data_IF_457834205660
#
_entry.id   IF_457834205660
#
_cell.length_a   1.000
_cell.length_b   1.000
_cell.length_c   1.000
_cell.angle_alpha   90.00
_cell.angle_beta   90.00
_cell.angle_gamma   90.00
#
_symmetry.space_group_name_H-M   'P 1'
#
loop_
_entity.id
_entity.type
_entity.pdbx_description
1 polymer ?
#
# COMPACT_ATOMS: atom_id res chain seq x y z
N UNK A 1 -46.07 20.32 91.89
CA UNK A 1 -45.95 21.34 92.60
C UNK A 1 -45.30 22.50 91.82
N UNK A 2 -45.31 23.47 91.24
CA UNK A 2 -46.96 24.63 91.45
C UNK A 2 -46.70 25.65 90.38
N UNK A 3 -47.05 25.70 89.55
CA UNK A 3 -48.29 26.98 88.83
C UNK A 3 -47.39 28.24 87.76
N UNK A 4 -47.71 28.08 86.69
CA UNK A 4 -49.33 28.80 86.07
C UNK A 4 -48.25 30.18 85.80
N UNK A 5 -49.46 31.15 84.89
CA UNK A 5 -50.27 31.65 84.14
C UNK A 5 -50.01 32.07 82.99
N UNK A 6 -49.73 32.89 81.74
CA UNK A 6 -51.73 33.22 81.35
C UNK A 6 -51.03 33.16 79.73
N UNK A 7 -52.48 33.00 78.89
CA UNK A 7 -53.37 33.50 78.84
C UNK A 7 -53.38 34.79 77.63
N UNK A 8 -53.38 34.62 76.37
CA UNK A 8 -55.07 34.35 75.96
C UNK A 8 -55.44 34.47 74.11
N UNK A 9 -56.04 33.74 73.59
CA UNK A 9 -56.48 34.50 71.98
C UNK A 9 -57.68 35.32 72.29
N UNK A 10 -57.58 36.03 71.34
CA UNK A 10 -58.88 35.38 69.81
C UNK A 10 -58.33 36.12 68.20
N UNK A 11 -59.35 35.28 67.48
CA UNK A 11 -59.15 35.10 65.73
C UNK A 11 -59.78 36.92 65.60
N UNK A 12 -59.57 37.46 64.16
CA UNK A 12 -60.16 36.59 63.07
C UNK A 12 -60.16 37.71 62.11
N UNK A 13 -60.30 37.49 60.38
CA UNK A 13 -60.39 37.89 59.61
C UNK A 13 -59.43 39.10 58.73
N UNK A 14 -59.04 38.11 57.59
CA UNK A 14 -59.11 38.29 56.26
C UNK A 14 -60.06 39.63 55.83
N UNK A 15 -58.83 40.52 55.38
CA UNK A 15 -59.59 41.88 54.46
C UNK A 15 -58.69 41.99 53.31
N UNK A 16 -59.04 41.58 52.69
CA UNK A 16 -57.69 41.97 50.33
C UNK A 16 -58.37 42.83 50.16
N UNK A 17 -57.61 43.80 50.21
CA UNK A 17 -57.63 44.70 49.21
C UNK A 17 -56.64 45.78 49.07
N UNK A 18 -55.65 46.14 47.94
CA UNK A 18 -54.51 47.64 48.07
C UNK A 18 -53.13 47.00 48.64
N UNK A 19 -52.42 46.16 47.49
CA UNK A 19 -51.23 47.51 46.64
C UNK A 19 -51.12 46.59 45.38
N UNK A 20 -51.79 46.33 44.09
CA UNK A 20 -51.29 45.90 42.92
C UNK A 20 -49.62 46.51 43.14
N UNK A 21 -48.65 45.68 43.08
CA UNK A 21 -47.85 45.86 42.41
C UNK A 21 -47.49 44.45 41.50
N UNK A 22 -48.46 44.05 40.52
CA UNK A 22 -48.07 43.36 39.35
C UNK A 22 -46.58 42.96 39.55
N UNK A 23 -46.15 41.64 40.06
CA UNK A 23 -44.72 40.93 39.77
C UNK A 23 -44.72 40.43 38.37
N UNK A 24 -44.41 41.11 37.31
CA UNK A 24 -44.44 40.33 35.59
C UNK A 24 -43.85 39.20 36.42
N UNK A 25 -44.36 37.95 35.74
CA UNK A 25 -43.73 36.78 35.34
C UNK A 25 -42.36 37.31 34.71
N UNK A 26 -41.19 36.88 35.46
CA UNK A 26 -39.81 37.26 35.12
C UNK A 26 -39.52 36.87 33.77
N UNK A 27 -40.37 37.26 32.58
CA UNK A 27 -39.62 37.16 30.92
C UNK A 27 -38.13 37.67 31.00
N UNK A 28 -37.31 38.91 31.68
CA UNK A 28 -36.17 38.78 31.95
C UNK A 28 -34.89 37.94 31.27
N UNK A 29 -35.44 36.84 32.46
CA UNK A 29 -34.83 35.89 32.85
C UNK A 29 -34.82 35.27 31.66
N UNK A 30 -35.43 34.20 30.85
CA UNK A 30 -35.47 33.64 30.09
C UNK A 30 -35.10 33.83 28.65
N UNK A 31 -34.73 35.30 28.40
CA UNK A 31 -34.36 35.55 26.81
C UNK A 31 -32.66 35.73 27.57
N UNK A 32 -32.16 35.92 28.59
CA UNK A 32 -30.88 35.54 29.07
C UNK A 32 -30.23 34.33 29.10
N UNK A 33 -31.08 33.31 29.63
CA UNK A 33 -31.08 31.38 29.52
C UNK A 33 -31.09 31.28 28.20
N UNK A 34 -32.18 31.98 27.59
CA UNK A 34 -32.38 31.40 25.93
C UNK A 34 -30.94 31.92 25.13
N UNK A 35 -30.46 33.30 25.53
CA UNK A 35 -28.79 33.35 25.06
C UNK A 35 -28.01 32.76 25.53
N UNK A 36 -27.52 32.22 26.70
CA UNK A 36 -26.32 31.33 27.54
C UNK A 36 -26.57 29.86 26.73
N UNK A 37 -27.97 29.71 25.95
CA UNK A 37 -28.16 28.31 25.55
C UNK A 37 -27.85 28.33 24.38
N UNK A 38 -27.99 29.30 23.32
CA UNK A 38 -27.69 29.32 22.10
C UNK A 38 -26.42 29.76 21.79
N UNK A 39 -26.06 30.31 23.04
CA UNK A 39 -24.27 30.96 22.28
C UNK A 39 -23.88 29.36 23.32
N UNK A 40 -23.59 28.39 24.31
CA UNK A 40 -23.19 27.26 24.65
C UNK A 40 -23.73 26.66 23.21
N UNK A 41 -24.41 26.02 23.07
CA UNK A 41 -24.70 25.32 21.94
C UNK A 41 -24.33 25.68 21.03
N UNK A 42 -23.89 27.03 20.11
CA UNK A 42 -23.44 27.47 18.90
C UNK A 42 -21.78 27.18 19.46
N UNK A 43 -21.25 27.16 20.66
CA UNK A 43 -19.86 26.85 21.13
C UNK A 43 -19.13 25.41 21.01
N UNK A 44 -20.55 24.46 21.29
CA UNK A 44 -20.30 23.35 21.51
C UNK A 44 -20.47 22.70 19.62
N UNK A 45 -21.32 23.14 19.41
CA UNK A 45 -21.48 23.20 18.00
C UNK A 45 -20.30 23.34 16.74
N UNK A 46 -19.63 24.67 17.08
CA UNK A 46 -18.53 24.71 16.73
C UNK A 46 -17.01 24.06 16.86
N UNK A 47 -17.12 23.88 18.04
CA UNK A 47 -15.67 22.61 18.43
C UNK A 47 -16.25 21.40 18.46
N UNK A 48 -17.38 21.10 18.01
CA UNK A 48 -17.62 19.60 17.42
C UNK A 48 -17.24 19.44 15.87
N UNK A 49 -17.51 20.92 15.15
CA UNK A 49 -17.23 20.65 13.81
C UNK A 49 -15.91 20.45 13.34
N UNK A 50 -15.12 22.08 14.49
CA UNK A 50 -13.94 21.79 14.14
C UNK A 50 -13.02 20.42 14.48
N UNK A 51 -13.55 19.76 15.72
CA UNK A 51 -12.80 18.43 15.97
C UNK A 51 -13.14 17.47 14.59
N UNK A 52 -14.31 17.31 14.45
CA UNK A 52 -14.40 16.48 12.56
C UNK A 52 -13.58 16.91 11.71
N UNK A 53 -13.85 18.50 11.43
CA UNK A 53 -12.77 18.96 10.29
C UNK A 53 -11.18 18.77 10.13
N UNK A 54 -10.67 18.51 12.16
CA UNK A 54 -9.74 18.44 12.23
C UNK A 54 -9.33 17.03 12.15
N UNK A 55 -10.13 16.20 12.16
CA UNK A 55 -10.31 14.15 12.18
C UNK A 55 -10.18 13.95 10.41
N UNK A 56 -10.83 14.58 10.05
CA UNK A 56 -11.28 14.32 8.59
C UNK A 56 -10.04 14.90 7.83
N UNK A 57 -9.46 15.82 8.19
CA UNK A 57 -8.20 16.51 7.31
C UNK A 57 -6.71 15.41 7.78
N UNK A 58 -6.58 14.96 8.84
CA UNK A 58 -5.72 14.04 9.09
C UNK A 58 -5.74 12.63 8.61
N UNK A 59 -7.12 12.53 8.67
CA UNK A 59 -7.19 11.29 7.94
C UNK A 59 -6.90 11.07 5.90
N UNK A 60 -7.09 12.14 5.96
CA UNK A 60 -7.08 12.34 4.35
C UNK A 60 -6.03 12.95 3.90
N UNK A 61 -4.98 13.00 4.54
CA UNK A 61 -4.01 13.49 4.43
C UNK A 61 -3.09 11.97 5.26
N UNK A 62 -3.27 11.07 5.88
CA UNK A 62 -2.77 9.99 6.62
C UNK A 62 -2.33 9.38 4.79
N UNK A 63 -2.78 8.89 3.99
CA UNK A 63 -2.40 8.17 3.11
C UNK A 63 -1.77 8.60 1.77
N UNK A 64 -1.73 10.00 1.87
CA UNK A 64 -0.62 10.80 1.19
C UNK A 64 0.62 11.39 1.25
N UNK A 65 0.84 11.64 2.38
CA UNK A 65 2.21 11.73 3.21
C UNK A 65 2.91 10.31 2.88
N UNK A 66 4.31 10.67 2.34
CA UNK A 66 5.34 9.97 2.27
C UNK A 66 6.02 8.92 3.35
N UNK A 67 5.62 7.87 3.79
CA UNK A 67 6.32 7.62 4.93
C UNK A 67 6.78 6.87 5.63
N UNK A 68 8.09 7.02 5.09
CA UNK A 68 9.73 6.56 5.38
C UNK A 68 9.41 5.98 6.56
N UNK A 69 9.34 6.74 7.49
CA UNK A 69 9.97 6.51 8.51
C UNK A 69 8.96 5.92 9.61
N UNK A 70 8.24 4.77 8.93
CA UNK A 70 6.87 4.19 9.96
C UNK A 70 7.67 2.46 9.95
N UNK A 71 8.31 2.31 8.61
CA UNK A 71 8.27 1.12 7.93
C UNK A 71 9.43 0.46 8.45
N UNK A 72 10.52 0.83 9.43
CA UNK A 72 11.88 0.69 10.32
C UNK A 72 11.55 0.21 11.59
N UNK A 73 9.66 0.54 11.87
CA UNK A 73 9.79 -0.28 13.37
C UNK A 73 10.03 -1.61 13.17
N UNK A 74 10.68 -2.40 14.17
CA UNK A 74 10.56 -3.84 14.79
C UNK A 74 9.49 -4.15 14.60
N UNK A 75 9.07 -5.14 13.92
CA UNK A 75 7.30 -5.98 14.12
C UNK A 75 7.81 -7.18 14.65
N UNK A 76 8.76 -7.69 14.31
CA UNK A 76 9.89 -9.49 14.62
C UNK A 76 10.66 -9.39 16.21
N UNK A 77 10.41 -10.69 16.74
CA UNK A 77 11.11 -10.40 17.96
C UNK A 77 12.72 -11.90 17.47
N UNK A 78 13.65 -11.96 17.35
CA UNK A 78 14.38 -13.15 17.14
C UNK A 78 14.62 -13.50 18.57
N UNK A 79 14.84 -14.73 18.75
CA UNK A 79 14.73 -15.26 20.11
C UNK A 79 15.73 -16.50 20.30
N UNK A 80 16.18 -17.21 19.39
CA UNK A 80 17.37 -17.26 19.35
C UNK A 80 17.90 -17.57 17.53
N UNK A 81 19.35 -18.10 17.04
CA UNK A 81 19.71 -17.87 16.16
C UNK A 81 20.63 -19.44 16.36
N UNK A 82 20.16 -20.00 15.31
CA UNK A 82 21.50 -21.15 15.45
C UNK A 82 22.35 -21.57 13.41
N UNK A 83 22.77 -22.37 13.13
CA UNK A 83 23.11 -22.43 12.07
C UNK A 83 22.67 -23.03 10.92
N UNK A 84 21.71 -23.26 11.17
CA UNK A 84 20.48 -23.78 10.07
C UNK A 84 18.84 -23.58 10.43
N UNK A 85 19.12 -22.21 11.02
CA UNK A 85 17.55 -22.20 11.66
C UNK A 85 17.60 -20.94 12.59
N UNK A 86 16.32 -20.22 12.27
CA UNK A 86 16.07 -18.83 13.30
C UNK A 86 14.80 -19.10 13.97
N UNK A 87 14.88 -19.05 15.28
CA UNK A 87 13.46 -18.92 16.09
C UNK A 87 13.24 -17.70 16.54
N UNK A 88 11.62 -17.37 16.09
CA UNK A 88 11.28 -16.06 16.34
C UNK A 88 9.86 -16.18 17.05
N UNK A 89 9.80 -14.81 17.80
CA UNK A 89 8.27 -14.90 18.34
C UNK A 89 7.05 -15.11 17.39
N UNK A 90 6.21 -15.72 17.62
CA UNK A 90 5.19 -16.68 16.91
C UNK A 90 4.20 -15.19 16.94
N UNK A 91 3.79 -14.94 15.76
CA UNK A 91 2.90 -13.63 15.18
C UNK A 91 2.31 -14.02 14.06
N UNK A 92 1.43 -13.39 13.47
CA UNK A 92 0.68 -13.09 12.59
C UNK A 92 1.17 -13.20 11.13
N UNK A 93 2.74 -13.09 11.10
CA UNK A 93 4.17 -12.59 10.37
C UNK A 93 4.85 -14.04 10.31
N UNK A 94 4.98 -14.45 11.27
CA UNK A 94 6.05 -15.40 11.78
C UNK A 94 5.45 -16.67 11.44
N UNK A 95 4.07 -16.83 12.00
CA UNK A 95 3.38 -18.05 11.65
C UNK A 95 3.12 -18.33 10.27
N UNK A 96 3.14 -17.29 9.15
CA UNK A 96 2.66 -17.73 8.00
C UNK A 96 3.61 -18.34 7.44
N UNK A 97 2.87 -19.46 6.66
CA UNK A 97 3.86 -20.37 5.49
C UNK A 97 4.18 -19.68 4.37
N UNK A 98 5.27 -20.44 3.69
CA UNK A 98 6.04 -19.36 3.04
C UNK A 98 7.49 -18.72 3.21
N UNK A 99 7.86 -17.66 2.27
CA UNK A 99 9.65 -17.69 2.48
C UNK A 99 9.33 -16.06 3.63
N UNK A 100 10.26 -16.06 3.83
CA UNK A 100 10.22 -14.54 5.15
C UNK A 100 11.63 -13.92 4.97
N UNK A 101 11.83 -13.04 4.81
CA UNK A 101 13.09 -12.23 5.23
C UNK A 101 13.39 -11.24 6.21
N UNK A 102 14.27 -11.58 7.05
CA UNK A 102 14.33 -10.36 8.04
C UNK A 102 15.29 -9.31 8.15
N UNK A 103 15.65 -8.24 8.50
CA UNK A 103 16.28 -6.81 8.91
C UNK A 103 16.34 -6.57 10.13
N UNK A 104 17.81 -6.15 10.18
CA UNK A 104 18.37 -5.37 10.99
C UNK A 104 19.07 -4.38 11.35
N UNK A 105 19.37 -3.03 12.00
CA UNK A 105 20.37 -2.26 11.73
C UNK A 105 20.19 -1.62 11.46
N UNK A 106 19.28 -1.25 10.50
CA UNK A 106 19.22 -0.27 9.44
C UNK A 106 18.83 -0.99 7.74
N UNK A 107 19.28 -2.34 7.78
CA UNK A 107 19.83 -3.26 6.73
C UNK A 107 21.04 -3.46 6.76
N UNK A 108 21.87 -3.53 7.39
CA UNK A 108 23.20 -3.90 7.96
C UNK A 108 23.22 -5.53 7.85
N UNK A 109 22.18 -6.04 8.47
CA UNK A 109 21.96 -7.60 8.36
C UNK A 109 20.79 -7.55 7.43
N UNK A 110 20.74 -8.80 6.76
CA UNK A 110 19.63 -9.66 5.49
C UNK A 110 19.79 -10.72 5.72
N UNK A 111 18.57 -11.50 5.99
CA UNK A 111 18.69 -12.66 5.83
C UNK A 111 17.24 -13.53 5.64
N UNK A 112 17.42 -14.52 5.04
CA UNK A 112 16.28 -14.83 3.84
C UNK A 112 16.12 -16.56 5.00
N UNK A 113 14.64 -16.77 5.18
CA UNK A 113 14.15 -17.97 5.97
C UNK A 113 12.99 -18.70 5.33
N UNK A 114 13.17 -19.78 5.18
CA UNK A 114 12.31 -20.59 4.51
C UNK A 114 10.88 -21.05 5.38
N UNK A 115 9.96 -21.81 4.94
CA UNK A 115 8.58 -22.38 5.36
C UNK A 115 9.05 -22.50 7.44
N UNK A 116 7.26 -22.51 7.74
CA UNK A 116 7.92 -22.59 9.08
C UNK A 116 8.28 -24.22 9.51
N UNK A 117 9.08 -24.85 9.96
CA UNK A 117 9.65 -26.39 10.29
C UNK A 117 9.15 -26.56 11.98
N UNK A 118 8.78 -25.81 13.00
CA UNK A 118 8.53 -26.38 13.77
C UNK A 118 8.24 -25.09 14.88
N UNK A 119 7.56 -25.69 16.17
CA UNK A 119 6.98 -24.80 16.92
C UNK A 119 7.84 -25.04 18.25
N UNK A 120 8.85 -24.61 18.70
CA UNK A 120 9.36 -25.08 19.83
C UNK A 120 9.04 -24.56 21.53
N UNK A 121 8.45 -23.48 20.74
CA UNK A 121 7.19 -23.32 22.41
C UNK A 121 5.84 -22.61 21.96
N UNK A 122 4.96 -22.62 22.49
CA UNK A 122 3.10 -22.49 22.29
C UNK A 122 3.90 -20.72 21.34
N UNK A 123 4.34 -20.32 21.81
CA UNK A 123 5.03 -18.32 21.48
C UNK A 123 6.22 -18.79 20.42
N UNK A 124 6.63 -19.57 20.08
CA UNK A 124 8.01 -19.47 19.32
C UNK A 124 7.73 -20.26 18.08
N UNK A 125 7.94 -19.45 16.86
CA UNK A 125 8.36 -20.72 15.42
C UNK A 125 9.74 -20.78 15.06
N UNK A 126 10.13 -22.03 14.97
CA UNK A 126 11.25 -21.88 13.91
C UNK A 126 10.99 -22.32 12.81
N UNK A 127 12.02 -21.66 11.76
CA UNK A 127 12.21 -21.13 10.64
C UNK A 127 13.57 -21.67 10.25
N UNK A 128 13.90 -22.35 8.91
CA UNK A 128 15.43 -22.58 8.15
C UNK A 128 15.72 -21.16 7.69
N UNK A 129 17.16 -20.88 8.20
CA UNK A 129 18.18 -20.00 7.17
C UNK A 129 18.37 -20.43 6.32
N UNK A 130 17.86 -19.73 5.05
CA UNK A 130 18.08 -20.52 3.79
C UNK A 130 19.29 -19.71 3.32
N UNK A 131 19.77 -18.80 3.77
CA UNK A 131 20.42 -17.79 3.33
C UNK A 131 20.85 -16.29 4.11
N UNK A 132 22.29 -15.65 4.30
CA UNK A 132 22.56 -14.95 4.77
C UNK A 132 23.00 -13.54 3.39
N UNK A 133 22.67 -12.93 3.25
CA UNK A 133 22.74 -11.66 2.31
C UNK A 133 23.47 -10.56 2.34
N UNK A 134 24.02 -10.35 3.99
CA UNK A 134 24.70 -9.69 4.06
C UNK A 134 25.80 -9.99 5.28
N UNK A 135 27.36 -9.51 5.46
CA UNK A 135 28.36 -9.80 6.05
C UNK A 135 28.26 -9.71 7.53
N UNK A 136 27.19 -8.96 8.34
CA UNK A 136 26.94 -8.82 9.89
C UNK A 136 25.60 -9.48 9.90
N UNK A 137 26.09 -10.46 11.30
CA UNK A 137 25.23 -11.87 11.76
C UNK A 137 24.05 -11.00 12.08
N UNK A 138 22.63 -12.22 12.09
CA UNK A 138 21.71 -12.23 12.58
C UNK A 138 21.54 -12.04 14.59
N UNK A 139 21.31 -11.13 14.91
CA UNK A 139 21.21 -11.07 17.05
C UNK A 139 19.95 -11.70 17.34
N UNK A 140 19.91 -12.09 18.46
CA UNK A 140 18.83 -12.48 19.14
C UNK A 140 18.66 -11.09 19.67
N UNK A 141 17.73 -9.93 18.93
CA UNK A 141 17.29 -8.70 18.83
C UNK A 141 16.08 -8.50 18.33
N UNK A 142 14.99 -7.29 18.09
CA UNK A 142 13.91 -7.15 17.49
C UNK A 142 14.50 -6.62 16.18
N UNK A 143 13.78 -7.36 14.98
CA UNK A 143 14.09 -7.42 13.69
C UNK A 143 12.80 -6.44 12.77
N UNK A 144 13.14 -6.61 11.69
CA UNK A 144 12.05 -6.24 11.00
C UNK A 144 11.69 -6.88 9.65
N UNK A 145 10.40 -7.40 9.37
CA UNK A 145 9.98 -8.29 8.52
C UNK A 145 10.29 -7.64 7.35
N UNK A 146 11.38 -8.31 6.34
CA UNK A 146 11.09 -7.75 4.94
C UNK A 146 10.53 -8.72 3.94
N UNK A 147 9.51 -8.69 3.31
CA UNK A 147 8.75 -9.34 2.28
C UNK A 147 9.35 -9.61 0.49
N UNK A 148 10.02 -8.27 0.13
CA UNK A 148 10.86 -7.96 -0.92
C UNK A 148 11.48 -9.23 -0.93
N UNK A 149 11.72 -9.92 0.03
CA UNK A 149 12.50 -11.11 0.11
C UNK A 149 14.14 -11.13 -0.04
N UNK A 150 14.33 -10.37 -1.21
CA UNK A 150 15.92 -10.54 -1.57
C UNK A 150 16.22 -9.33 -1.62
N UNK A 151 17.72 -9.02 -1.20
CA UNK A 151 18.30 -7.78 -0.50
C UNK A 151 18.70 -7.30 -1.89
N UNK A 152 19.21 -5.87 -2.03
CA UNK A 152 20.19 -5.63 -3.05
C UNK A 152 20.03 -5.06 -4.37
N UNK A 153 20.33 -5.29 -5.37
CA UNK A 153 20.05 -4.88 -7.02
C UNK A 153 19.66 -5.85 -7.89
N UNK A 154 19.90 -6.14 -8.81
CA UNK A 154 19.30 -6.94 -9.65
C UNK A 154 20.88 -7.70 -9.95
N UNK A 155 22.09 -6.81 -9.93
CA UNK A 155 23.39 -7.41 -9.82
C UNK A 155 24.22 -8.36 -8.67
N UNK A 156 23.19 -7.21 -7.73
CA UNK A 156 23.66 -8.60 -6.52
C UNK A 156 22.79 -8.99 -5.99
N UNK A 157 21.65 -9.31 -6.22
CA UNK A 157 20.62 -10.33 -5.82
C UNK A 157 20.81 -11.42 -6.93
N UNK A 158 21.14 -11.90 -8.27
CA UNK A 158 20.66 -12.38 -8.85
C UNK A 158 21.98 -12.53 -10.12
N UNK A 159 22.68 -11.46 -9.91
CA UNK A 159 24.21 -11.51 -10.71
C UNK A 159 23.93 -10.95 -12.24
N UNK A 160 22.65 -9.85 -12.48
CA UNK A 160 22.14 -9.64 -13.54
C UNK A 160 22.96 -8.65 -13.94
N UNK A 161 23.44 -8.04 -15.00
CA UNK A 161 23.66 -7.09 -15.25
C UNK A 161 22.71 -6.15 -15.36
N UNK A 162 23.24 -4.86 -14.65
CA UNK A 162 22.63 -3.42 -14.21
C UNK A 162 22.55 -2.34 -14.43
N UNK A 163 21.85 -1.08 -15.59
CA UNK A 163 21.94 -0.16 -15.30
C UNK A 163 21.89 0.92 -14.97
N UNK A 164 21.79 1.66 -14.02
CA UNK A 164 21.69 2.95 -13.46
C UNK A 164 20.96 3.97 -14.50
N UNK A 165 20.10 4.21 -14.99
CA UNK A 165 19.24 5.14 -16.09
C UNK A 165 18.60 6.32 -15.38
N UNK A 166 18.31 7.33 -15.54
CA UNK A 166 17.34 8.78 -15.65
C UNK A 166 16.37 8.66 -16.40
N UNK A 167 15.14 8.48 -16.52
CA UNK A 167 13.96 8.79 -16.97
C UNK A 167 13.44 10.44 -16.95
N UNK A 168 13.35 11.15 -17.92
CA UNK A 168 12.49 12.37 -17.88
C UNK A 168 11.45 12.55 -17.88
N UNK A 169 10.79 12.33 -16.54
CA UNK A 169 9.52 12.72 -16.28
C UNK A 169 9.22 14.40 -15.87
N UNK A 170 7.71 14.35 -15.61
CA UNK A 170 6.88 15.95 -15.58
C UNK A 170 7.53 16.76 -14.14
N UNK A 171 8.41 15.64 -13.12
CA UNK A 171 8.59 16.68 -11.83
C UNK A 171 10.09 16.36 -12.02
N UNK A 172 11.12 15.92 -13.08
CA UNK A 172 12.44 15.62 -13.09
C UNK A 172 12.99 14.40 -13.34
N UNK A 173 14.53 14.30 -13.12
CA UNK A 173 14.82 13.03 -13.74
C UNK A 173 14.83 11.94 -12.46
N UNK A 174 14.21 11.02 -13.33
CA UNK A 174 13.59 9.76 -12.40
C UNK A 174 14.44 8.03 -12.49
N UNK A 175 15.09 7.79 -11.38
CA UNK A 175 16.22 7.19 -11.37
C UNK A 175 15.66 5.67 -11.80
N UNK A 176 15.92 4.82 -12.47
CA UNK A 176 15.55 3.39 -12.56
C UNK A 176 16.48 2.60 -13.06
N UNK A 177 16.51 0.94 -12.44
CA UNK A 177 16.85 0.14 -12.60
C UNK A 177 17.03 -0.30 -14.28
N UNK A 178 17.74 -0.42 -15.09
CA UNK A 178 17.41 -1.48 -16.90
C UNK A 178 18.25 -2.65 -16.61
N UNK A 179 17.53 -3.94 -16.92
CA UNK A 179 18.33 -5.11 -16.51
C UNK A 179 17.94 -5.66 -18.26
N UNK A 180 19.00 -5.61 -18.96
CA UNK A 180 18.68 -6.08 -20.43
C UNK A 180 19.22 -7.88 -20.23
N UNK A 181 17.75 -8.54 -21.30
CA UNK A 181 18.25 -9.68 -21.52
C UNK A 181 19.87 -9.80 -22.00
N UNK A 182 20.37 -11.51 -21.69
CA UNK A 182 21.58 -12.08 -22.04
C UNK A 182 21.64 -13.56 -22.48
N UNK A 183 22.12 -13.88 -23.72
CA UNK A 183 21.63 -15.36 -24.01
C UNK A 183 22.71 -15.87 -23.68
N UNK A 184 23.84 -15.43 -22.80
CA UNK A 184 25.29 -16.04 -22.08
C UNK A 184 24.96 -16.08 -20.52
N UNK A 185 23.68 -15.13 -19.86
CA UNK A 185 23.37 -15.92 -18.99
C UNK A 185 22.05 -16.65 -18.75
N UNK A 186 21.62 -16.76 -20.22
CA UNK A 186 20.59 -18.01 -20.55
C UNK A 186 19.29 -17.31 -20.51
N UNK A 187 18.73 -15.94 -20.87
CA UNK A 187 17.68 -15.05 -21.65
C UNK A 187 17.31 -15.91 -22.75
N UNK A 188 15.86 -16.24 -23.01
CA UNK A 188 15.75 -16.46 -24.17
C UNK A 188 15.86 -15.68 -25.37
N UNK A 189 16.49 -15.83 -26.93
CA UNK A 189 16.76 -14.76 -27.66
C UNK A 189 15.07 -14.01 -28.57
N UNK A 190 15.44 -13.31 -28.89
CA UNK A 190 14.29 -12.51 -29.97
C UNK A 190 13.55 -12.04 -29.65
N UNK A 191 13.58 -11.55 -27.79
CA UNK A 191 12.78 -10.73 -27.15
C UNK A 191 13.23 -9.38 -27.04
N UNK A 192 14.07 -9.08 -27.22
CA UNK A 192 15.29 -7.69 -26.68
C UNK A 192 14.11 -6.87 -27.12
N UNK A 193 13.43 -6.39 -27.96
CA UNK A 193 12.51 -5.41 -27.83
C UNK A 193 11.06 -5.19 -27.48
N UNK A 194 10.79 -6.51 -26.30
CA UNK A 194 9.87 -6.40 -24.86
C UNK A 194 10.27 -6.27 -23.76
N UNK A 195 9.39 -4.52 -23.43
CA UNK A 195 9.71 -4.16 -22.38
C UNK A 195 8.79 -4.61 -20.94
N UNK A 196 9.19 -4.77 -20.14
CA UNK A 196 8.60 -4.88 -18.87
C UNK A 196 9.15 -3.54 -17.92
N UNK A 197 7.81 -3.01 -17.99
CA UNK A 197 7.83 -1.87 -16.91
C UNK A 197 7.68 -2.26 -15.25
N UNK A 198 8.63 -2.03 -14.55
CA UNK A 198 7.96 -2.66 -13.35
C UNK A 198 7.49 -1.30 -12.23
N UNK A 199 7.00 -1.37 -11.53
CA UNK A 199 5.85 -0.46 -10.39
C UNK A 199 5.82 -0.68 -9.52
N UNK A 200 6.64 -0.71 -8.55
CA UNK A 200 6.21 -0.75 -6.97
C UNK A 200 5.11 -0.17 -6.12
N UNK A 201 4.99 -0.77 -5.21
CA UNK A 201 3.82 -0.40 -4.16
C UNK A 201 4.07 1.25 -3.34
N UNK A 202 2.96 1.90 -2.51
CA UNK A 202 2.90 2.68 -2.23
C UNK A 202 4.33 2.61 -0.44
N UNK A 203 5.25 3.73 -0.83
CA UNK A 203 6.31 3.63 0.81
C UNK A 203 6.92 2.49 0.47
N UNK A 204 6.76 1.50 -0.69
CA UNK A 204 7.90 0.76 -1.20
C UNK A 204 9.11 1.30 -2.17
N UNK A 205 9.49 0.21 -2.93
CA UNK A 205 11.27 0.76 -3.47
C UNK A 205 11.43 -0.18 -4.50
N UNK A 206 11.99 -0.29 -5.40
CA UNK A 206 12.23 -0.85 -6.71
C UNK A 206 12.73 -2.38 -6.36
N UNK A 207 13.64 -2.61 -5.11
CA UNK A 207 13.58 -4.20 -4.86
C UNK A 207 12.60 -4.88 -4.74
N UNK A 208 11.22 -4.25 -4.25
CA UNK A 208 9.90 -5.09 -4.60
C UNK A 208 10.04 -5.81 -6.02
N UNK A 209 10.57 -5.12 -7.09
CA UNK A 209 11.06 -5.86 -8.37
C UNK A 209 12.07 -7.52 -8.45
N UNK A 210 12.67 -7.35 -7.28
CA UNK A 210 13.41 -8.47 -7.51
C UNK A 210 12.79 -9.86 -7.63
N UNK A 211 11.76 -10.08 -6.72
CA UNK A 211 11.34 -11.35 -7.18
C UNK A 211 10.74 -11.73 -8.69
N UNK A 212 10.67 -11.04 -9.59
CA UNK A 212 10.13 -11.11 -10.95
C UNK A 212 11.60 -10.87 -11.76
N UNK A 213 12.60 -10.17 -11.52
CA UNK A 213 13.56 -9.90 -12.87
C UNK A 213 13.70 -11.24 -12.93
N UNK A 214 14.83 -11.81 -12.45
CA UNK A 214 14.88 -13.08 -13.39
C UNK A 214 14.30 -14.37 -13.78
N UNK A 215 12.93 -14.10 -13.88
CA UNK A 215 11.67 -14.89 -14.93
C UNK A 215 11.79 -13.99 -15.71
N UNK A 216 11.38 -12.95 -16.35
CA UNK A 216 11.49 -11.74 -17.18
C UNK A 216 13.03 -11.93 -17.71
N UNK A 217 13.72 -11.76 -17.14
CA UNK A 217 15.16 -12.23 -18.26
C UNK A 217 15.22 -13.63 -18.72
N UNK A 218 15.01 -14.53 -17.70
CA UNK A 218 14.64 -16.00 -18.38
C UNK A 218 13.72 -16.29 -19.62
N UNK A 219 12.78 -15.16 -19.95
CA UNK A 219 12.09 -15.03 -21.09
C UNK A 219 12.44 -14.08 -22.35
N UNK A 220 13.56 -13.43 -21.91
CA UNK A 220 13.94 -12.71 -22.77
C UNK A 220 13.94 -10.94 -22.90
N UNK A 221 13.02 -10.86 -21.52
CA UNK A 221 12.54 -9.47 -22.11
C UNK A 221 13.37 -8.23 -20.93
N UNK A 222 13.37 -7.26 -21.56
CA UNK A 222 14.30 -5.97 -20.82
C UNK A 222 13.27 -5.79 -19.67
N UNK A 223 13.84 -5.72 -18.56
CA UNK A 223 12.73 -5.28 -17.14
C UNK A 223 13.57 -3.45 -17.19
N UNK A 224 12.83 -2.33 -16.82
CA UNK A 224 13.13 -1.21 -16.24
C UNK A 224 11.77 -1.18 -15.20
N UNK A 225 12.75 -0.94 -13.84
CA UNK A 225 12.14 -0.91 -12.69
C UNK A 225 12.57 0.43 -12.38
N UNK A 226 11.30 1.55 -11.90
CA UNK A 226 11.58 2.58 -12.04
C UNK A 226 10.76 3.18 -10.39
N UNK A 227 11.62 4.59 -10.53
CA UNK A 227 10.92 4.92 -9.46
C UNK A 227 10.28 5.85 -9.67
N UNK A 228 9.08 6.63 -8.84
CA UNK A 228 8.12 7.33 -8.97
C UNK A 228 8.02 8.91 -8.36
N UNK A 229 7.06 9.83 -8.76
CA UNK A 229 7.47 11.26 -7.46
C UNK A 229 7.58 11.07 -6.64
N UNK A 230 8.28 11.50 -5.64
CA UNK A 230 8.47 11.44 -3.60
C UNK A 230 8.65 10.17 -3.55
N UNK A 231 9.61 9.12 -4.61
CA UNK A 231 10.52 8.29 -3.85
C UNK A 231 11.59 8.93 -3.45
N UNK A 232 12.33 7.86 -2.53
CA UNK A 232 13.42 8.08 -2.39
C UNK A 232 14.68 8.36 -3.39
N UNK A 233 15.78 9.26 -3.46
CA UNK A 233 16.64 9.81 -4.56
C UNK A 233 15.74 9.79 -5.64
N UNK A 234 14.28 10.09 -5.96
CA UNK A 234 13.74 10.82 -6.80
C UNK A 234 12.91 12.22 -6.55
N UNK A 235 12.83 13.12 -7.48
CA UNK A 235 12.07 14.47 -7.40
C UNK A 235 10.82 14.18 -6.78
N UNK A 236 10.77 15.14 -5.98
CA UNK A 236 9.23 15.65 -5.22
C UNK A 236 7.89 16.52 -6.32
N UNK A 237 7.18 15.84 -5.96
CA UNK A 237 5.83 16.58 -6.53
C UNK A 237 5.81 18.19 -6.35
N UNK A 238 4.82 18.87 -6.40
CA UNK A 238 5.14 20.14 -5.81
C UNK A 238 4.60 20.43 -4.59
N UNK A 239 3.47 19.49 -4.55
CA UNK A 239 3.02 19.14 -2.68
C UNK A 239 3.29 18.06 -1.79
N UNK A 240 4.85 17.55 -2.43
CA UNK A 240 5.48 16.55 -1.38
C UNK A 240 4.51 15.35 -1.22
N UNK A 241 3.49 15.01 -1.94
CA UNK A 241 2.01 14.13 -1.47
C UNK A 241 2.13 12.95 -2.67
N UNK A 242 1.84 12.04 -2.33
CA UNK A 242 1.42 10.49 -3.53
C UNK A 242 0.05 11.33 -3.77
N UNK A 243 -0.17 11.10 -4.66
CA UNK A 243 -1.77 11.01 -5.33
C UNK A 243 -2.15 9.79 -5.62
N UNK A 244 -1.93 8.84 -5.08
CA UNK A 244 -2.61 7.71 -5.07
C UNK A 244 -2.56 7.03 -6.52
N UNK A 245 -1.87 7.49 -7.48
CA UNK A 245 -1.69 6.73 -8.74
C UNK A 245 -2.58 7.50 -9.83
N UNK A 246 -3.05 9.20 -9.12
CA UNK A 246 -3.78 10.26 -10.02
C UNK A 246 -2.68 10.90 -10.46
N UNK A 247 -1.48 11.00 -10.41
CA UNK A 247 -0.29 11.71 -10.88
C UNK A 247 0.67 10.95 -11.34
N UNK A 248 1.18 9.54 -10.35
CA UNK A 248 2.11 8.89 -10.42
C UNK A 248 2.19 7.93 -12.30
N UNK A 249 0.97 8.25 -12.60
CA UNK A 249 0.99 7.61 -13.78
C UNK A 249 1.39 8.28 -15.07
N UNK A 250 1.85 9.23 -14.76
CA UNK A 250 2.65 10.01 -16.13
C UNK A 250 3.98 9.61 -15.69
N UNK A 251 4.35 9.69 -14.75
CA UNK A 251 5.65 9.38 -14.20
C UNK A 251 6.09 7.76 -14.92
N UNK A 252 5.10 6.82 -14.83
CA UNK A 252 5.22 5.76 -15.67
C UNK A 252 4.70 5.48 -17.34
N UNK A 253 3.93 6.41 -17.69
CA UNK A 253 4.55 6.89 -19.29
C UNK A 253 5.48 7.38 -19.69
N UNK A 254 6.09 8.34 -18.60
CA UNK A 254 7.63 8.90 -19.06
C UNK A 254 8.70 7.45 -19.11
N UNK A 255 8.08 6.58 -18.39
CA UNK A 255 8.87 5.26 -18.51
C UNK A 255 9.10 4.17 -19.84
N UNK A 256 7.39 4.76 -20.49
CA UNK A 256 6.56 3.93 -21.27
C UNK A 256 7.94 4.72 -22.41
N UNK A 257 7.34 5.67 -22.51
CA UNK A 257 8.37 6.90 -23.36
C UNK A 257 9.60 6.18 -23.81
N UNK A 258 10.48 6.59 -22.60
CA UNK A 258 11.31 5.93 -22.51
C UNK A 258 12.50 4.70 -22.89
N UNK A 259 11.49 3.61 -23.10
CA UNK A 259 11.11 2.12 -23.08
C UNK A 259 11.32 2.61 -24.89
N UNK A 260 10.12 3.01 -25.47
CA UNK A 260 9.75 3.44 -26.73
C UNK A 260 11.24 3.84 -27.30
N UNK A 261 11.70 5.23 -27.13
CA UNK A 261 12.92 5.96 -27.45
C UNK A 261 14.36 4.73 -27.56
N UNK A 262 14.03 4.00 -26.31
CA UNK A 262 14.79 2.82 -26.72
C UNK A 262 14.96 1.55 -27.78
N UNK A 263 13.62 1.58 -28.15
CA UNK A 263 13.20 0.32 -29.45
C UNK A 263 12.54 -0.05 -28.58
N UNK A 264 11.69 -0.39 -27.45
CA UNK A 264 10.79 -1.36 -26.99
C UNK A 264 9.67 -1.00 -28.38
N UNK A 265 9.30 -1.85 -28.50
CA UNK A 265 8.23 -2.44 -29.51
C UNK A 265 6.64 -3.50 -28.86
N UNK A 266 6.72 -3.74 -27.60
CA UNK A 266 6.18 -4.49 -26.88
C UNK A 266 6.16 -4.06 -25.31
N UNK A 267 5.09 -3.82 -24.60
CA UNK A 267 5.05 -3.74 -23.34
C UNK A 267 4.48 -4.20 -22.53
N UNK A 268 4.87 -5.31 -21.25
CA UNK A 268 4.47 -5.04 -20.45
C UNK A 268 4.40 -4.47 -18.98
N UNK A 269 3.68 -4.34 -18.42
CA UNK A 269 3.16 -3.27 -17.18
C UNK A 269 2.88 -4.17 -16.02
N UNK A 270 3.94 -4.57 -14.98
CA UNK A 270 4.10 -4.83 -13.78
C UNK A 270 3.63 -4.15 -12.60
N UNK A 271 2.98 -4.12 -11.64
CA UNK A 271 2.72 -3.05 -10.71
C UNK A 271 1.95 -4.14 -8.86
N UNK A 272 3.05 -3.95 -8.38
CA UNK A 272 2.27 -4.63 -6.71
C UNK A 272 1.56 -3.07 -6.04
N UNK A 273 0.35 -3.57 -5.58
CA UNK A 273 -0.34 -2.50 -4.44
C UNK A 273 -0.68 -1.53 -5.63
N UNK A 274 -0.05 -0.13 -4.64
CA UNK A 274 -0.21 1.03 -5.64
C UNK A 274 0.07 1.24 -7.06
N UNK A 275 1.34 0.38 -6.90
CA UNK A 275 2.10 0.22 -8.30
C UNK A 275 1.06 -0.61 -9.64
N UNK A 276 0.40 -1.22 -8.92
CA UNK A 276 -0.86 -2.29 -9.59
C UNK A 276 -2.12 -0.95 -9.95
N UNK A 277 -2.30 -0.20 -9.44
CA UNK A 277 -3.33 0.66 -9.68
C UNK A 277 -2.79 2.05 -10.23
N UNK A 278 -1.47 2.06 -9.73
CA UNK A 278 -0.79 3.17 -11.31
C UNK A 278 -0.80 2.51 -12.44
N UNK A 279 -0.21 1.10 -12.75
CA UNK A 279 -0.32 0.59 -14.06
C UNK A 279 -1.44 0.04 -14.72
N UNK A 280 -2.48 0.22 -13.71
CA UNK A 280 -4.08 -0.02 -14.21
C UNK A 280 -4.15 1.34 -15.01
N UNK A 281 -4.00 2.53 -14.17
CA UNK A 281 -4.46 3.86 -14.48
C UNK A 281 -3.79 4.27 -15.79
N UNK A 282 -2.60 4.19 -15.88
CA UNK A 282 -1.56 4.29 -16.94
C UNK A 282 -1.89 3.68 -18.01
N UNK A 283 -2.30 1.92 -18.28
CA UNK A 283 -3.26 1.00 -19.48
C UNK A 283 -3.85 2.04 -19.76
N UNK A 284 -5.07 2.51 -19.29
CA UNK A 284 -5.79 3.00 -20.28
C UNK A 284 -5.83 4.67 -20.32
N UNK A 285 -4.86 5.36 -19.96
CA UNK A 285 -4.46 6.91 -20.32
C UNK A 285 -3.44 7.08 -21.36
N UNK A 286 -2.62 6.10 -21.47
CA UNK A 286 -1.04 6.06 -22.11
C UNK A 286 -1.92 6.45 -23.44
N UNK A 287 -0.31 7.06 -24.04
CA UNK A 287 -0.57 7.66 -25.67
C UNK A 287 -0.31 6.21 -26.48
N UNK A 288 0.45 5.18 -25.17
CA UNK A 288 1.56 3.98 -26.17
C UNK A 288 0.81 2.33 -25.43
N UNK A 289 -0.64 3.43 -25.41
CA UNK A 289 -1.43 1.91 -24.75
C UNK A 289 -1.66 0.86 -25.97
N UNK A 290 -1.37 0.73 -27.13
CA UNK A 290 -1.62 -0.22 -28.42
C UNK A 290 -0.22 -0.99 -28.21
N UNK A 291 1.29 -0.57 -27.53
CA UNK A 291 2.06 -1.30 -27.70
C UNK A 291 2.17 -2.25 -25.75
N UNK A 292 0.97 -1.59 -25.26
CA UNK A 292 0.72 -2.86 -24.15
C UNK A 292 0.50 -3.95 -24.42
N UNK A 293 0.81 -5.22 -24.63
CA UNK A 293 0.71 -6.52 -24.43
C UNK A 293 -0.20 -7.01 -23.58
N UNK A 294 0.15 -6.70 -22.34
CA UNK A 294 0.19 -7.50 -20.77
C UNK A 294 -0.05 -6.53 -20.19
N UNK A 295 -0.92 -6.83 -18.59
CA UNK A 295 -0.27 -6.34 -17.28
C UNK A 295 -0.58 -7.79 -16.41
N UNK A 296 0.05 -7.34 -15.04
CA UNK A 296 0.63 -7.77 -14.09
C UNK A 296 0.35 -7.71 -13.23
N UNK A 297 -0.48 -7.98 -12.11
CA UNK A 297 -1.04 -6.62 -11.44
C UNK A 297 -1.23 -7.77 -9.70
N UNK A 298 -0.05 -7.67 -8.68
CA UNK A 298 0.06 -8.33 -7.45
C UNK A 298 -0.57 -7.13 -6.57
N UNK A 299 -1.61 -8.29 -5.77
CA UNK A 299 -2.68 -7.19 -4.70
C UNK A 299 -2.84 -5.82 -5.03
N UNK A 300 -3.35 -5.24 -6.35
CA UNK A 300 -3.32 -3.99 -6.67
C UNK A 300 -4.11 -3.10 -6.13
N UNK A 301 -4.32 -1.94 -6.01
CA UNK A 301 -5.16 -0.63 -5.49
C UNK A 301 -5.83 -0.43 -6.94
N UNK A 302 -7.27 -1.89 -7.04
CA UNK A 302 -7.73 -1.61 -7.97
C UNK A 302 -9.11 0.29 -7.10
N UNK A 303 -9.23 -0.18 -6.07
CA UNK A 303 -10.51 0.96 -5.68
C UNK A 303 -9.97 1.93 -4.44
N UNK A 304 -9.51 2.78 -4.70
CA UNK A 304 -9.13 3.84 -3.99
C UNK A 304 -9.91 4.12 -2.88
N UNK A 305 -11.09 4.36 -2.95
CA UNK A 305 -12.51 4.63 -2.04
C UNK A 305 -12.67 3.29 -1.27
N UNK A 306 -12.70 2.38 -1.98
CA UNK A 306 -12.74 1.32 -0.90
C UNK A 306 -11.83 1.36 0.35
N UNK A 307 -10.34 0.96 -0.32
CA UNK A 307 -9.33 1.13 0.71
C UNK A 307 -8.76 1.70 1.84
N UNK A 308 -9.58 3.63 1.48
CA UNK A 308 -9.76 4.87 2.33
C UNK A 308 -10.88 4.22 3.08
N UNK A 309 -11.90 3.85 2.69
CA UNK A 309 -13.15 3.28 3.80
C UNK A 309 -13.08 2.46 4.64
N UNK A 310 -12.12 1.45 3.92
CA UNK A 310 -12.34 0.18 4.85
C UNK A 310 -11.12 0.82 6.23
N UNK A 311 -9.83 1.26 6.24
CA UNK A 311 -8.92 1.74 6.64
C UNK A 311 -9.50 2.99 7.70
N UNK A 312 -10.64 3.96 7.25
CA UNK A 312 -11.14 4.14 8.14
C UNK A 312 -12.24 3.95 9.39
N UNK A 313 -12.91 2.69 8.34
CA UNK A 313 -13.29 1.97 9.60
C UNK A 313 -12.71 0.51 10.64
N UNK A 314 -11.31 0.81 9.68
CA UNK A 314 -10.68 0.14 10.95
C UNK A 314 -10.00 0.98 11.96
N UNK A 315 -10.23 2.46 11.78
CA UNK A 315 -10.04 3.37 12.94
C UNK A 315 -11.49 3.54 13.39
N UNK A 316 -12.55 3.22 13.14
CA UNK A 316 -13.78 2.93 13.88
C UNK A 316 -14.08 4.81 13.82
N UNK A 317 -13.70 5.47 12.42
CA UNK A 317 -14.32 6.76 12.50
C UNK A 317 -15.64 7.19 11.98
N UNK A 318 -15.90 8.22 12.18
CA UNK A 318 -17.87 8.61 12.40
C UNK A 318 -17.90 8.89 10.42
N UNK A 319 -19.07 7.42 10.04
CA UNK A 319 -19.42 8.12 8.96
C UNK A 319 -19.53 9.53 7.95
N UNK A 320 -19.32 10.80 8.90
CA UNK A 320 -19.63 12.50 8.65
C UNK A 320 -18.26 12.70 8.58
N UNK A 321 -17.20 11.64 8.95
CA UNK A 321 -15.64 12.50 8.99
C UNK A 321 -15.14 11.96 7.67
N UNK A 322 -15.65 10.34 7.60
CA UNK A 322 -14.93 9.46 6.56
C UNK A 322 -15.50 10.49 5.36
N UNK A 323 -16.71 11.05 4.64
CA UNK A 323 -17.80 11.83 3.87
C UNK A 323 -16.69 12.86 3.94
N UNK A 324 -16.24 13.95 4.44
CA UNK A 324 -15.29 14.84 4.48
C UNK A 324 -14.02 14.67 3.96
N UNK A 325 -13.28 13.72 4.49
CA UNK A 325 -12.49 13.68 4.47
C UNK A 325 -12.28 12.62 2.73
N UNK A 326 -12.88 12.02 2.24
CA UNK A 326 -13.04 12.02 0.88
C UNK A 326 -13.20 12.93 -0.21
N UNK A 327 -14.51 14.06 0.25
CA UNK A 327 -14.48 15.45 -0.72
C UNK A 327 -13.46 16.26 -0.43
N UNK A 328 -12.39 16.63 0.52
CA UNK A 328 -11.11 17.43 0.66
C UNK A 328 -10.06 16.60 -0.32
N UNK A 329 -10.31 15.20 -0.16
CA UNK A 329 -9.32 14.73 -1.76
C UNK A 329 -9.67 14.72 -2.95
N UNK A 330 -10.85 14.89 -3.13
CA UNK A 330 -11.96 14.63 -4.33
C UNK A 330 -11.93 16.24 -5.19
N UNK A 331 -12.48 17.19 -4.46
CA UNK A 331 -12.96 18.13 -4.95
C UNK A 331 -11.70 19.39 -4.82
N UNK A 332 -11.90 19.99 -5.65
CA UNK A 332 -10.67 21.71 -6.05
C UNK A 332 -11.35 22.44 -5.07
N UNK A 333 -11.83 22.76 -4.32
CA UNK A 333 -11.62 23.20 -2.87
C UNK A 333 -11.55 22.82 -1.93
N UNK A 334 -11.52 21.17 -1.53
CA UNK A 334 -10.97 20.67 -0.89
C UNK A 334 -9.88 20.06 -0.06
N UNK A 335 -9.19 19.73 -1.63
CA UNK A 335 -7.85 19.93 -1.83
C UNK A 335 -6.77 20.79 -1.24
N UNK A 336 -7.48 22.00 -1.23
CA UNK A 336 -6.50 23.08 -0.57
C UNK A 336 -6.30 22.54 1.16
N UNK A 337 -7.47 22.27 1.41
CA UNK A 337 -7.80 21.66 2.61
C UNK A 337 -7.02 21.01 3.69
N UNK A 338 -6.07 19.88 1.85
CA UNK A 338 -5.61 18.73 2.61
C UNK A 338 -3.58 19.58 2.10
N UNK A 339 -4.00 20.64 1.33
CA UNK A 339 -2.64 20.64 0.60
C UNK A 339 -2.74 20.07 -0.43
N UNK A 340 -3.11 19.58 -1.30
CA UNK A 340 -3.14 18.83 -2.30
C UNK A 340 -2.98 19.96 -3.71
N UNK A 341 -1.89 19.70 -4.61
CA UNK A 341 -2.11 20.51 -5.39
C UNK A 341 -3.10 20.15 -6.40
N UNK A 342 -3.72 18.97 -6.58
CA UNK A 342 -4.75 18.83 -7.49
C UNK A 342 -5.55 17.89 -7.15
N UNK A 343 -6.62 17.90 -6.84
CA UNK A 343 -8.00 16.79 -6.65
C UNK A 343 -7.57 15.61 -7.19
N UNK A 344 -7.79 14.29 -6.28
CA UNK A 344 -7.99 13.10 -6.75
C UNK A 344 -8.84 12.84 -7.46
N UNK A 345 -8.27 11.73 -8.72
CA UNK A 345 -9.65 11.58 -9.58
C UNK A 345 -10.05 9.84 -9.15
N UNK A 346 -10.72 10.00 -8.14
CA UNK A 346 -10.63 8.58 -7.94
C UNK A 346 -11.85 7.63 -8.08
N UNK A 347 -12.78 8.70 -8.57
CA UNK A 347 -13.88 8.45 -9.94
C UNK A 347 -13.44 7.17 -10.92
N UNK A 348 -12.72 7.82 -11.23
CA UNK A 348 -11.44 6.71 -12.41
C UNK A 348 -11.10 5.57 -11.72
N UNK A 349 -10.51 5.42 -10.37
CA UNK A 349 -9.76 4.59 -10.03
C UNK A 349 -11.22 3.56 -8.97
N UNK A 350 -11.55 2.85 -9.97
CA UNK A 350 -13.02 1.68 -9.80
C UNK A 350 -12.83 0.29 -10.41
N UNK A 351 -13.38 -0.64 -9.97
CA UNK A 351 -13.78 -1.71 -11.19
C UNK A 351 -14.78 -1.64 -12.19
N UNK A 352 -15.43 -0.84 -12.19
CA UNK A 352 -16.69 -0.35 -12.82
C UNK A 352 -16.23 0.75 -14.46
N UNK A 353 -14.93 1.86 -13.78
CA UNK A 353 -14.53 2.63 -14.44
C UNK A 353 -13.60 1.35 -15.97
N UNK A 354 -12.83 0.65 -14.54
CA UNK A 354 -11.30 -0.24 -15.35
C UNK A 354 -12.26 -1.15 -16.64
N UNK A 355 -13.21 -1.79 -15.96
CA UNK A 355 -14.39 -2.50 -16.63
C UNK A 355 -15.03 -1.95 -18.02
N UNK A 356 -14.61 -0.75 -17.81
CA UNK A 356 -15.30 -0.40 -19.32
C UNK A 356 -14.10 -0.20 -20.44
N UNK A 357 -12.93 0.25 -19.59
CA UNK A 357 -12.24 1.09 -20.67
C UNK A 357 -11.14 0.34 -20.52
N UNK A 358 -10.72 -0.99 -20.16
CA UNK A 358 -9.45 -2.35 -19.81
C UNK A 358 -9.54 -2.43 -21.25
N UNK A 359 -8.81 -2.47 -22.11
CA UNK A 359 -8.32 -3.65 -23.10
C UNK A 359 -6.98 -4.84 -23.32
N UNK A 360 -6.46 -4.77 -22.40
CA UNK A 360 -5.28 -5.49 -22.43
C UNK A 360 -5.50 -6.83 -21.56
N UNK A 361 -4.99 -7.34 -21.69
CA UNK A 361 -4.66 -9.13 -21.05
C UNK A 361 -4.10 -8.88 -19.75
N UNK A 362 -4.77 -8.86 -18.30
CA UNK A 362 -4.31 -8.59 -17.54
C UNK A 362 -4.13 -10.74 -16.49
N UNK A 363 -3.36 -10.30 -15.90
CA UNK A 363 -2.97 -11.80 -14.84
C UNK A 363 -3.19 -10.52 -13.42
N UNK A 364 -4.11 -10.97 -12.37
CA UNK A 364 -4.17 -10.61 -11.34
C UNK A 364 -3.91 -11.51 -9.95
N UNK A 365 -2.56 -11.39 -9.52
CA UNK A 365 -2.93 -12.44 -8.05
C UNK A 365 -3.11 -11.38 -7.32
N UNK A 366 -4.27 -11.67 -6.48
CA UNK A 366 -4.46 -11.29 -4.86
C UNK A 366 -3.78 -12.41 -3.90
N UNK A 367 -3.62 -11.58 -2.82
CA UNK A 367 -3.65 -11.90 -1.42
C UNK A 367 -4.99 -12.35 -0.59
N UNK A 368 -5.36 -13.05 -0.08
CA UNK A 368 -6.59 -13.38 0.44
C UNK A 368 -6.64 -13.15 1.76
N UNK A 369 -5.16 -12.83 2.62
CA UNK A 369 -5.64 -12.74 4.08
C UNK A 369 -4.70 -11.23 4.04
N UNK A 370 -5.49 -10.60 3.08
CA UNK A 370 -4.72 -8.97 2.49
C UNK A 370 -5.51 -8.05 3.83
N UNK A 371 -4.81 -7.64 4.67
CA UNK A 371 -5.19 -6.16 5.84
C UNK A 371 -5.17 -5.08 5.13
N UNK A 372 -4.50 -5.05 3.98
CA UNK A 372 -3.79 -3.63 3.48
C UNK A 372 -4.97 -3.10 2.41
N UNK A 373 -4.67 -3.99 1.58
CA UNK A 373 -5.71 -4.30 0.48
C UNK A 373 -6.68 -5.42 -0.17
N UNK A 374 -8.30 -4.64 0.42
CA UNK A 374 -9.26 -5.78 0.39
C UNK A 374 -9.26 -6.32 -1.03
N UNK A 375 -8.92 -7.55 -1.38
CA UNK A 375 -9.45 -8.46 -2.14
C UNK A 375 -10.72 -8.47 -3.38
N UNK A 376 -11.79 -7.58 -2.57
CA UNK A 376 -13.24 -7.86 -3.28
C UNK A 376 -13.13 -6.74 -4.45
N UNK A 377 -12.72 -5.33 -4.67
CA UNK A 377 -12.24 -5.07 -5.69
C UNK A 377 -12.11 -5.50 -6.70
N UNK A 378 -10.70 -6.27 -6.52
CA UNK A 378 -10.16 -7.17 -7.58
C UNK A 378 -10.86 -8.45 -8.09
N UNK A 379 -11.50 -9.14 -7.24
CA UNK A 379 -12.53 -10.02 -7.37
C UNK A 379 -13.92 -9.80 -8.66
N UNK A 380 -13.91 -8.07 -8.24
CA UNK A 380 -15.08 -7.66 -8.83
C UNK A 380 -14.78 -7.47 -10.03
N UNK A 381 -13.42 -6.42 -10.28
CA UNK A 381 -12.88 -5.94 -11.52
C UNK A 381 -12.48 -7.22 -12.47
N UNK A 382 -12.11 -8.56 -11.96
CA UNK A 382 -12.64 -9.58 -13.16
C UNK A 382 -13.34 -10.09 -13.14
N UNK A 383 -14.33 -10.19 -11.92
CA UNK A 383 -15.60 -10.95 -13.08
C UNK A 383 -16.65 -10.13 -13.63
N UNK A 384 -15.75 -8.29 -13.98
CA UNK A 384 -16.44 -7.46 -15.16
C UNK A 384 -16.15 -7.95 -16.64
N UNK A 385 -14.83 -8.31 -16.37
CA UNK A 385 -14.11 -8.54 -17.24
C UNK A 385 -13.54 -9.91 -17.63
N UNK A 386 -14.02 -11.14 -17.38
CA UNK A 386 -13.95 -12.56 -17.84
C UNK A 386 -12.73 -13.34 -19.01
N UNK A 387 -12.79 -12.02 -20.10
CA UNK A 387 -12.45 -11.54 -21.08
C UNK A 387 -11.33 -11.56 -21.45
N UNK A 388 -10.56 -10.76 -20.33
CA UNK A 388 -9.18 -10.25 -20.60
C UNK A 388 -8.68 -10.47 -19.27
N UNK A 389 -9.17 -11.01 -17.88
CA UNK A 389 -8.69 -10.69 -16.47
C UNK A 389 -8.40 -12.58 -16.41
N UNK A 390 -7.51 -12.94 -15.57
CA UNK A 390 -6.96 -14.29 -15.42
C UNK A 390 -6.60 -14.02 -13.78
N UNK A 391 -7.81 -14.26 -13.08
CA UNK A 391 -7.56 -13.62 -11.46
C UNK A 391 -7.38 -14.98 -10.72
N UNK A 392 -5.57 -14.94 -10.34
CA UNK A 392 -5.02 -16.02 -9.65
C UNK A 392 -5.34 -15.35 -7.62
N UNK A 393 -5.92 -15.88 -6.87
CA UNK A 393 -5.84 -15.97 -5.35
C UNK A 393 -5.10 -16.66 -4.78
N UNK A 394 -4.38 -16.26 -3.73
CA UNK A 394 -3.46 -16.61 -2.86
C UNK A 394 -3.93 -16.56 -1.54
N UNK A 395 -4.29 -18.23 -1.16
CA UNK A 395 -4.70 -18.02 0.40
C UNK A 395 -3.52 -17.92 1.65
N UNK A 396 -3.15 -17.46 2.37
CA UNK A 396 -2.61 -17.66 3.21
C UNK A 396 -1.61 -17.08 3.56
N UNK A 397 -1.06 -15.99 2.18
CA UNK A 397 -0.70 -15.15 1.29
C UNK A 397 -1.07 -13.30 2.37
N UNK A 398 -0.12 -12.78 2.66
CA UNK A 398 -0.49 -11.08 3.50
C UNK A 398 0.32 -10.30 2.32
N UNK A 399 -0.83 -9.39 1.90
CA UNK A 399 -0.67 -8.10 1.12
C UNK A 399 0.92 -8.59 0.15
N UNK A 400 0.62 -8.09 -1.02
CA UNK A 400 2.24 -8.75 -2.40
C UNK A 400 3.16 -9.35 -1.52
N UNK A 401 2.60 -10.62 -1.15
CA UNK A 401 3.47 -11.72 -0.49
C UNK A 401 3.12 -13.02 -1.15
N UNK A 402 2.53 -12.70 -2.27
CA UNK A 402 1.86 -14.38 -3.22
C UNK A 402 2.86 -14.87 -3.86
N UNK A 403 4.49 -14.06 -4.35
CA UNK A 403 5.66 -14.89 -4.57
C UNK A 403 6.00 -15.58 -3.40
N UNK A 404 5.85 -14.93 -2.03
CA UNK A 404 6.61 -16.03 -0.81
C UNK A 404 5.77 -16.39 -0.32
N UNK A 405 4.61 -16.54 -0.45
CA UNK A 405 3.78 -17.63 -0.17
C UNK A 405 4.11 -19.07 -1.17
N UNK A 406 4.07 -19.14 -2.58
CA UNK A 406 4.54 -20.37 -2.99
C UNK A 406 5.23 -19.42 -4.67
N UNK A 407 6.67 -19.29 -4.52
CA UNK A 407 7.53 -18.81 -5.50
C UNK A 407 7.05 -19.59 -6.65
N UNK A 408 6.88 -21.13 -6.77
CA UNK A 408 7.00 -21.66 -7.79
C UNK A 408 5.74 -21.77 -8.79
N UNK A 409 4.51 -21.53 -7.63
CA UNK A 409 3.13 -21.52 -8.44
C UNK A 409 3.72 -19.87 -9.02
N UNK A 410 3.74 -19.40 -8.41
CA UNK A 410 3.68 -17.72 -8.91
C UNK A 410 4.78 -17.35 -9.91
N UNK A 411 5.41 -18.32 -10.15
CA UNK A 411 6.14 -18.12 -11.08
C UNK A 411 5.94 -19.16 -12.19
N UNK A 412 5.63 -19.96 -12.50
CA UNK A 412 4.58 -20.79 -12.83
C UNK A 412 3.51 -19.86 -13.51
N UNK A 413 2.84 -19.28 -13.22
CA UNK A 413 1.43 -18.70 -13.38
C UNK A 413 1.42 -17.75 -14.31
N UNK A 414 3.20 -16.65 -13.51
CA UNK A 414 3.28 -15.20 -14.48
C UNK A 414 4.06 -15.84 -15.47
N UNK A 415 4.96 -17.39 -16.01
CA UNK A 415 5.57 -17.91 -17.02
C UNK A 415 4.64 -17.91 -18.33
N UNK A 416 3.70 -19.04 -17.63
CA UNK A 416 2.72 -19.57 -18.81
C UNK A 416 1.32 -18.18 -19.51
N UNK A 417 1.34 -17.75 -18.12
CA UNK A 417 0.52 -16.36 -18.98
C UNK A 417 1.18 -15.27 -19.58
N UNK A 418 2.58 -15.15 -19.66
CA UNK A 418 3.66 -14.24 -20.39
C UNK A 418 3.73 -14.75 -21.65
N UNK A 419 3.99 -16.29 -21.55
CA UNK A 419 4.08 -17.31 -22.61
C UNK A 419 2.97 -17.30 -23.68
N UNK A 420 1.71 -17.20 -23.44
CA UNK A 420 0.70 -16.62 -24.32
C UNK A 420 0.44 -15.51 -24.64
N UNK A 421 0.11 -14.56 -23.93
CA UNK A 421 0.00 -13.04 -24.26
C UNK A 421 1.40 -12.86 -25.35
N UNK A 422 2.50 -12.95 -24.99
CA UNK A 422 3.74 -12.95 -25.84
C UNK A 422 3.80 -13.76 -27.17
N UNK A 423 3.53 -15.14 -26.93
CA UNK A 423 3.65 -15.90 -27.95
C UNK A 423 5.42 -17.04 -27.64
N UNK A 424 5.52 -16.87 -26.53
CA UNK A 424 6.39 -17.74 -25.87
C UNK A 424 6.00 -19.26 -25.19
N UNK A 425 5.55 -19.86 -25.82
CA UNK A 425 4.68 -20.88 -24.70
C UNK A 425 5.78 -21.90 -25.02
N UNK A 426 6.46 -22.12 -25.66
CA UNK A 426 7.42 -23.06 -25.85
C UNK A 426 8.88 -22.71 -24.54
N UNK A 427 8.76 -21.78 -24.61
CA UNK A 427 10.11 -21.17 -23.95
C UNK A 427 9.66 -21.14 -22.09
N UNK A 428 7.94 -20.52 -22.36
CA UNK A 428 7.56 -20.87 -20.81
C UNK A 428 7.18 -22.29 -20.36
N UNK A 429 7.07 -23.01 -21.00
CA UNK A 429 7.06 -24.72 -20.60
C UNK A 429 8.28 -24.91 -20.14
N UNK A 430 9.11 -24.28 -21.09
CA UNK A 430 10.32 -24.76 -20.35
C UNK A 430 11.42 -24.26 -19.31
N UNK A 431 10.71 -23.48 -18.95
CA UNK A 431 10.97 -22.90 -17.60
C UNK A 431 11.04 -24.07 -16.30
N UNK A 432 12.18 -23.81 -15.56
CA UNK A 432 12.22 -24.60 -14.26
C UNK A 432 11.97 -23.51 -13.38
N UNK A 433 11.14 -23.90 -12.19
CA UNK A 433 10.21 -22.65 -11.03
C UNK A 433 10.83 -23.10 -9.59
N UNK A 434 10.95 -22.74 -9.28
CA UNK A 434 11.72 -20.99 -8.83
C UNK A 434 12.96 -21.08 -9.93
N UNK A 435 12.95 -19.54 -10.74
CA UNK A 435 13.70 -19.37 -11.09
C UNK A 435 15.58 -19.41 -10.90
N UNK A 436 15.10 -18.47 -9.62
CA UNK A 436 15.73 -18.43 -8.93
C UNK A 436 16.07 -19.40 -7.43
N UNK A 437 16.42 -20.18 -7.25
CA UNK A 437 16.07 -21.19 -5.86
C UNK A 437 16.59 -20.07 -4.77
N UNK A 438 15.05 -19.71 -3.88
CA UNK A 438 15.52 -18.96 -2.83
C UNK A 438 16.37 -18.99 -1.88
N UNK A 439 16.95 -20.55 -1.78
CA UNK A 439 18.12 -20.42 -0.97
C UNK A 439 19.49 -20.47 -1.51
N UNK A 440 19.54 -20.20 -2.71
CA UNK A 440 20.55 -19.99 -3.05
C UNK A 440 21.26 -18.66 -2.50
N UNK A 441 22.76 -18.73 -2.71
CA UNK A 441 23.88 -17.86 -1.67
C UNK A 441 23.45 -16.43 -2.16
N UNK A 442 23.72 -15.27 -1.30
CA UNK A 442 23.63 -13.88 -1.64
C UNK A 442 25.33 -14.21 -2.95
N UNK A 443 25.30 -12.73 -3.54
CA UNK A 443 26.69 -12.93 -3.99
C UNK A 443 27.14 -11.24 -3.43
N UNK A 444 28.54 -11.18 -3.90
CA UNK A 444 29.02 -9.95 -2.87
C UNK A 444 28.53 -9.00 -3.06
N UNK A 445 28.64 -8.00 -2.15
CA UNK A 445 28.28 -6.43 -2.50
C UNK A 445 26.68 -6.63 -2.18
N UNK A 446 25.89 -7.45 -1.65
CA UNK A 446 24.68 -7.26 -1.06
C UNK A 446 24.50 -6.28 -0.63
N UNK A 447 23.37 -5.38 -0.39
CA UNK A 447 22.92 -4.50 0.83
C UNK A 447 21.64 -4.93 1.18
N UNK A 448 21.23 -5.04 2.69
CA UNK A 448 20.26 -5.25 3.21
C UNK A 448 19.13 -3.90 3.02
N UNK A 449 19.86 -2.90 2.38
CA UNK A 449 18.51 -1.89 2.20
C UNK A 449 17.24 -2.40 1.29
N UNK A 450 16.09 -1.32 1.57
CA UNK A 450 14.78 -1.28 0.45
C UNK A 450 15.08 -0.43 -0.52
N UNK A 451 15.97 -0.67 -1.59
CA UNK A 451 16.17 -0.09 -2.64
C UNK A 451 15.67 0.25 -3.70
#
# INVERSE_FOLDING_TARGET
MTRDLFRNRPTTAVTLRERLLAARPDQARWSHVAGYGITGAAGAFALSAGLLTVGARVMARLPLVPRESLRGRPDVTVRAVHPDRVHLDASATTRRDGLLALRQSGGTVHVRLGPVDDHPTQTTVSRPLLARDTDEPLLVDRATSNGFFWAGTPQTAHGLGTEEVEISSPVGPMPAWLVRPDEAEGSAPGQEDTWAILVHGHGSARGEALRVIPLLHRLGLTSLTITYRNDVGAPASADRMHHLGSAEWEDTEAAIEYAVAQGARRLVLVGWSMGGGIVLRTSVRSAHRDLIEALVLDSPAVDWQDILVYHATALKAPAPMRRLALWMMTSSIGARMVRLHEPLALHEMTPAYYGRHLRHRTLLFHALDDATVPPAPSRHLAALRPDLIEFEPFEGASHTREWNRDPARYERLLADFLGDALGLGEQAAALEVPVRDPAAPALEGSIGLRL
#
